data_IF_695054362995
#
_entry.id   IF_695054362995
#
_cell.length_a   1.000
_cell.length_b   1.000
_cell.length_c   1.000
_cell.angle_alpha   90.00
_cell.angle_beta   90.00
_cell.angle_gamma   90.00
#
_symmetry.space_group_name_H-M   'P 1'
#
loop_
_entity.id
_entity.type
_entity.pdbx_description
1 polymer ?
#
# COMPACT_ATOMS: atom_id res chain seq x y z
N UNK A 1 13.97 11.66 2.66
CA UNK A 1 14.04 10.70 1.84
C UNK A 1 12.22 11.07 1.52
N UNK A 2 11.37 10.64 2.03
CA UNK A 2 10.11 10.82 2.25
C UNK A 2 9.26 12.12 1.52
N UNK A 3 9.99 13.42 2.50
CA UNK A 3 9.77 14.73 2.29
C UNK A 3 9.95 14.77 0.87
N UNK A 4 11.09 14.36 0.03
CA UNK A 4 11.44 14.72 -1.10
C UNK A 4 10.84 14.00 -1.87
N UNK A 5 10.37 12.53 -1.94
CA UNK A 5 9.54 12.50 -2.67
C UNK A 5 8.04 12.91 -2.74
N UNK A 6 7.39 12.94 -1.46
CA UNK A 6 6.20 13.94 -1.44
C UNK A 6 6.59 15.29 -1.98
N UNK A 7 7.42 15.80 -1.81
CA UNK A 7 7.35 17.40 -2.77
C UNK A 7 7.37 17.19 -4.29
N UNK A 8 8.25 15.78 -4.74
CA UNK A 8 8.04 15.25 -6.12
C UNK A 8 6.60 15.11 -6.43
N UNK A 9 6.17 13.94 -5.49
CA UNK A 9 4.69 14.08 -5.52
C UNK A 9 3.62 15.06 -5.80
N UNK A 10 3.63 16.16 -4.93
CA UNK A 10 3.23 17.61 -4.50
C UNK A 10 3.09 18.02 -6.06
N UNK A 11 4.19 18.62 -6.56
CA UNK A 11 3.53 19.11 -8.16
C UNK A 11 3.32 18.45 -8.92
N UNK A 12 3.24 16.95 -9.33
CA UNK A 12 2.55 16.19 -9.80
C UNK A 12 0.99 16.38 -9.62
N UNK A 13 0.79 16.06 -7.94
CA UNK A 13 -0.58 16.51 -8.08
C UNK A 13 -1.12 17.85 -8.05
N UNK A 14 -0.60 18.60 -7.37
CA UNK A 14 -0.69 20.41 -8.37
C UNK A 14 -1.26 20.44 -9.32
N UNK A 15 -0.27 20.03 -10.04
CA UNK A 15 -0.49 20.07 -11.63
C UNK A 15 -1.83 19.80 -12.04
N UNK A 16 -2.16 18.03 -11.61
CA UNK A 16 -2.76 17.94 -11.99
C UNK A 16 -4.21 18.47 -11.91
N UNK A 17 -4.65 18.31 -10.01
CA UNK A 17 -5.36 19.36 -9.66
C UNK A 17 -5.74 20.67 -10.43
N UNK A 18 -4.82 22.00 -10.96
CA UNK A 18 -4.92 22.52 -11.42
C UNK A 18 -5.82 22.58 -13.09
N UNK A 19 -6.04 21.40 -13.26
CA UNK A 19 -6.45 20.90 -15.24
C UNK A 19 -7.96 21.06 -14.65
N UNK A 20 -7.88 20.10 -13.12
CA UNK A 20 -9.34 19.22 -13.07
C UNK A 20 -10.34 20.39 -11.98
N UNK A 21 -9.41 21.00 -11.49
CA UNK A 21 -10.06 21.68 -10.35
C UNK A 21 -11.00 21.07 -8.90
N UNK A 22 -10.88 19.50 -8.79
CA UNK A 22 -11.30 19.02 -8.07
C UNK A 22 -10.25 17.86 -7.00
N UNK A 23 -9.96 17.84 -6.03
CA UNK A 23 -8.75 16.77 -5.42
C UNK A 23 -9.06 15.63 -4.94
N UNK A 24 -10.41 15.07 -5.31
CA UNK A 24 -11.07 13.84 -5.72
C UNK A 24 -10.43 13.10 -6.70
N UNK A 25 -11.14 13.85 -8.01
CA UNK A 25 -10.43 13.61 -9.38
C UNK A 25 -8.90 13.46 -9.47
N UNK A 26 -7.90 14.66 -8.78
CA UNK A 26 -6.66 14.76 -8.91
C UNK A 26 -6.04 13.79 -8.13
N UNK A 27 -6.67 12.94 -7.34
CA UNK A 27 -6.13 11.63 -6.33
C UNK A 27 -6.11 10.76 -7.37
N UNK A 28 -6.87 10.39 -8.07
CA UNK A 28 -7.34 9.33 -8.94
C UNK A 28 -6.48 9.24 -10.14
N UNK A 29 -6.81 10.65 -11.24
CA UNK A 29 -5.04 10.77 -12.14
C UNK A 29 -3.77 10.29 -11.40
N UNK A 30 -3.25 11.01 -10.25
CA UNK A 30 -2.25 10.68 -9.44
C UNK A 30 -2.07 9.10 -9.54
N UNK A 31 -3.16 8.76 -8.80
CA UNK A 31 -2.82 7.48 -8.25
C UNK A 31 -2.87 6.26 -9.66
N UNK A 32 -3.49 6.39 -10.83
CA UNK A 32 -3.18 5.57 -12.04
C UNK A 32 -1.99 6.29 -13.10
N UNK A 33 -1.16 7.19 -13.06
CA UNK A 33 -0.65 7.49 -13.49
C UNK A 33 0.69 7.41 -12.81
N UNK A 34 0.86 7.08 -11.53
CA UNK A 34 1.63 6.60 -10.51
C UNK A 34 1.66 4.96 -10.83
N UNK A 35 0.93 4.73 -11.28
CA UNK A 35 0.66 3.26 -11.36
C UNK A 35 1.21 2.86 -12.89
N UNK A 36 0.79 3.53 -13.59
CA UNK A 36 1.62 3.16 -14.95
C UNK A 36 3.11 3.12 -15.22
N UNK A 37 3.55 4.31 -14.28
CA UNK A 37 5.47 4.48 -14.12
C UNK A 37 5.60 3.09 -13.26
N UNK A 38 4.88 2.75 -11.82
CA UNK A 38 5.18 1.56 -11.60
C UNK A 38 5.42 0.20 -12.30
N UNK A 39 4.23 0.09 -13.09
CA UNK A 39 4.14 -1.15 -13.95
C UNK A 39 5.21 -2.11 -14.40
N UNK A 40 6.50 -0.99 -14.78
CA UNK A 40 7.58 -2.44 -15.02
C UNK A 40 8.12 -2.98 -13.60
N UNK A 41 7.98 -1.93 -13.03
CA UNK A 41 8.67 -2.76 -11.19
C UNK A 41 7.19 -4.04 -10.62
N UNK A 42 6.55 -3.81 -11.13
CA UNK A 42 5.32 -4.46 -10.67
C UNK A 42 5.73 -5.89 -11.64
N UNK A 43 5.82 -5.76 -12.59
CA UNK A 43 5.70 -7.03 -13.49
C UNK A 43 7.36 -7.68 -12.90
N UNK A 44 7.94 -6.83 -12.69
CA UNK A 44 9.13 -7.87 -12.12
C UNK A 44 9.31 -8.45 -10.99
N UNK A 45 8.70 -7.77 -10.03
CA UNK A 45 8.10 -8.06 -8.54
C UNK A 45 6.80 -9.10 -8.42
N UNK A 46 5.76 -9.27 -9.38
CA UNK A 46 4.99 -10.65 -9.89
C UNK A 46 6.32 -12.10 -11.11
N UNK A 47 7.05 -11.93 -11.52
CA UNK A 47 8.13 -12.52 -12.16
C UNK A 47 8.91 -13.28 -10.52
N UNK A 48 9.44 -12.34 -10.12
CA UNK A 48 10.28 -12.81 -8.91
C UNK A 48 9.38 -13.57 -7.92
N UNK A 49 8.25 -13.21 -7.40
CA UNK A 49 7.03 -13.70 -6.58
C UNK A 49 6.43 -14.99 -7.15
N UNK A 50 6.48 -15.43 -7.97
CA UNK A 50 6.35 -16.82 -9.22
C UNK A 50 7.48 -17.50 -8.79
N UNK A 51 9.06 -17.16 -8.93
CA UNK A 51 10.24 -17.32 -8.66
C UNK A 51 10.24 -18.06 -7.40
N UNK A 52 9.90 -17.13 -6.71
CA UNK A 52 10.02 -17.41 -5.48
C UNK A 52 8.98 -18.63 -4.81
N UNK A 53 8.08 -18.50 -4.91
CA UNK A 53 7.18 -19.64 -4.62
C UNK A 53 7.27 -21.02 -5.17
N UNK A 54 8.40 -20.94 -6.42
CA UNK A 54 8.65 -22.06 -6.92
C UNK A 54 9.93 -22.87 -6.35
N UNK A 55 10.79 -22.36 -5.79
CA UNK A 55 11.99 -22.00 -4.76
C UNK A 55 11.67 -22.53 -3.08
N UNK A 56 9.99 -22.03 -2.68
CA UNK A 56 9.84 -22.59 -1.43
C UNK A 56 10.35 -23.98 -0.86
N UNK A 57 9.15 -24.69 -2.08
CA UNK A 57 9.37 -26.61 -1.93
C UNK A 57 11.14 -26.66 -1.74
N UNK A 58 11.72 -26.33 -2.87
CA UNK A 58 13.18 -27.29 -3.09
C UNK A 58 14.06 -26.59 -1.43
N UNK A 59 13.49 -25.19 -0.58
CA UNK A 59 14.10 -24.81 0.51
C UNK A 59 13.18 -25.36 1.90
N UNK A 60 12.25 -25.94 1.79
CA UNK A 60 11.70 -26.89 2.77
C UNK A 60 12.54 -28.41 2.45
N UNK A 61 12.48 -29.02 0.82
CA UNK A 61 13.40 -30.14 1.47
C UNK A 61 14.72 -29.95 2.36
N UNK A 62 15.64 -28.62 1.33
CA UNK A 62 16.63 -28.52 2.46
C UNK A 62 16.26 -28.57 4.02
N UNK A 63 15.47 -27.48 4.37
CA UNK A 63 14.72 -27.67 5.91
C UNK A 63 14.72 -29.03 6.39
N UNK A 64 14.23 -29.81 5.49
CA UNK A 64 13.97 -31.63 6.15
C UNK A 64 15.17 -32.16 6.50
N UNK A 65 16.03 -32.03 5.10
CA UNK A 65 17.12 -32.67 5.11
C UNK A 65 18.15 -32.29 5.89
N UNK A 66 18.60 -31.54 6.83
CA UNK A 66 19.57 -30.76 7.00
C UNK A 66 18.72 -29.85 8.55
N UNK A 67 17.54 -31.10 8.84
CA UNK A 67 17.04 -30.19 10.46
C UNK A 67 17.73 -29.86 11.57
N UNK A 68 18.75 -31.31 11.53
CA UNK A 68 19.58 -31.02 12.80
C UNK A 68 20.94 -30.15 12.57
N UNK A 69 21.48 -30.19 11.52
CA UNK A 69 22.81 -29.29 11.37
C UNK A 69 22.00 -27.93 10.63
N UNK A 70 22.13 -27.08 11.42
CA UNK A 70 21.71 -25.90 11.26
C UNK A 70 23.17 -24.51 10.07
N UNK A 71 24.03 -25.31 10.04
CA UNK A 71 25.09 -24.59 9.36
C UNK A 71 25.08 -25.10 8.13
N UNK A 72 24.84 -26.68 8.04
CA UNK A 72 24.74 -27.43 6.45
C UNK A 72 23.32 -26.89 5.90
N UNK A 73 22.59 -26.33 6.61
CA UNK A 73 20.75 -26.09 6.35
C UNK A 73 21.05 -24.46 5.72
N UNK A 74 21.80 -23.72 5.96
CA UNK A 74 21.92 -22.34 5.76
C UNK A 74 23.09 -22.31 4.51
N UNK A 75 24.01 -23.24 4.42
CA UNK A 75 24.78 -23.37 3.34
C UNK A 75 24.61 -23.80 2.47
N UNK A 76 23.30 -24.94 2.10
CA UNK A 76 22.20 -25.50 1.32
C UNK A 76 21.69 -24.27 0.70
N UNK A 77 21.15 -23.66 1.77
CA UNK A 77 19.93 -22.49 1.50
C UNK A 77 20.67 -21.81 0.75
N UNK A 78 21.80 -21.36 1.10
CA UNK A 78 22.75 -19.90 -0.08
C UNK A 78 23.12 -20.42 -1.16
N UNK A 79 23.50 -21.50 -1.42
CA UNK A 79 23.57 -22.47 -2.16
C UNK A 79 22.60 -22.39 -3.38
N UNK A 80 21.09 -22.87 -3.03
CA UNK A 80 19.94 -22.80 -3.67
C UNK A 80 19.67 -21.42 -4.37
N UNK A 81 19.38 -20.19 -3.46
CA UNK A 81 19.75 -18.96 -3.77
C UNK A 81 20.48 -18.65 -4.89
N UNK A 82 22.18 -18.88 -4.75
CA UNK A 82 23.10 -18.96 -6.13
C UNK A 82 22.48 -19.61 -7.16
N UNK A 83 22.12 -21.19 -6.82
CA UNK A 83 22.03 -21.87 -8.18
C UNK A 83 20.72 -21.03 -9.08
N UNK A 84 19.80 -20.59 -8.21
CA UNK A 84 18.33 -20.20 -8.80
C UNK A 84 18.33 -18.47 -9.50
N UNK A 85 19.61 -17.76 -9.64
CA UNK A 85 19.95 -16.34 -9.54
C UNK A 85 19.67 -15.94 -8.94
N UNK A 86 18.89 -15.82 -7.62
CA UNK A 86 17.85 -15.24 -6.57
C UNK A 86 18.70 -14.50 -5.98
N UNK A 87 18.07 -13.41 -5.03
CA UNK A 87 18.83 -12.54 -4.10
C UNK A 87 17.39 -13.35 -2.86
N UNK A 88 18.78 -13.72 -2.04
CA UNK A 88 17.67 -13.70 -0.48
C UNK A 88 17.01 -12.29 0.07
N UNK A 89 17.40 -11.36 -0.53
CA UNK A 89 17.12 -9.94 -0.18
C UNK A 89 15.99 -9.57 -1.40
N UNK A 90 15.66 -10.32 -2.11
CA UNK A 90 14.55 -9.42 -3.44
C UNK A 90 13.25 -9.28 -2.87
N UNK A 91 12.87 -10.21 -2.40
CA UNK A 91 11.24 -9.54 -1.58
C UNK A 91 11.28 -9.07 -0.66
N UNK A 92 12.06 -8.14 -0.07
CA UNK A 92 12.34 -7.04 1.25
C UNK A 92 12.42 -6.17 0.67
N UNK A 93 13.19 -6.04 -0.41
CA UNK A 93 13.48 -4.76 -1.50
C UNK A 93 12.39 -4.26 -2.34
N UNK A 94 11.54 -5.10 -2.64
CA UNK A 94 10.02 -4.65 -2.94
C UNK A 94 9.08 -3.92 -1.90
N UNK A 95 9.27 -4.58 -0.80
CA UNK A 95 8.50 -4.14 0.80
C UNK A 95 8.55 -2.77 1.01
N UNK A 96 10.19 -2.84 1.15
CA UNK A 96 11.07 -1.35 1.16
C UNK A 96 10.53 -0.43 0.27
N UNK A 97 10.46 -1.03 -1.11
CA UNK A 97 10.23 0.63 -1.76
C UNK A 97 8.55 0.74 -2.16
N UNK A 98 7.62 -0.39 -1.48
CA UNK A 98 6.59 -0.39 -1.22
C UNK A 98 5.88 0.99 -0.15
N UNK A 99 6.59 0.10 0.73
CA UNK A 99 6.53 1.39 2.38
C UNK A 99 7.15 2.80 1.91
N UNK A 100 8.19 2.87 0.97
CA UNK A 100 8.79 4.77 0.85
C UNK A 100 7.56 5.19 0.32
N UNK A 101 7.22 5.03 -0.91
CA UNK A 101 6.02 4.67 -1.85
C UNK A 101 4.60 5.38 -0.82
N UNK A 102 4.70 4.30 0.12
CA UNK A 102 3.22 4.66 1.20
C UNK A 102 3.53 5.84 1.98
N UNK A 103 4.35 6.19 2.43
CA UNK A 103 4.55 7.21 3.31
C UNK A 103 4.77 8.18 2.80
N UNK A 104 5.87 8.29 1.73
CA UNK A 104 5.43 9.63 1.02
C UNK A 104 4.08 10.15 0.01
N UNK A 105 3.70 9.29 0.00
CA UNK A 105 2.00 9.58 -0.57
C UNK A 105 1.06 10.12 1.01
N UNK A 106 1.58 9.50 2.04
CA UNK A 106 0.70 9.75 3.66
C UNK A 106 1.21 10.98 3.68
N UNK A 107 2.04 11.24 3.61
CA UNK A 107 2.87 12.68 3.93
C UNK A 107 1.99 14.01 3.02
N UNK A 108 2.18 13.61 1.80
CA UNK A 108 1.55 14.22 0.66
C UNK A 108 0.18 14.29 1.06
N UNK A 109 -1.10 13.92 1.11
CA UNK A 109 -2.37 13.62 1.19
C UNK A 109 -2.80 13.88 2.94
N UNK A 110 -1.67 13.73 3.97
CA UNK A 110 -1.62 14.69 5.34
C UNK A 110 -1.90 15.94 5.22
N UNK A 111 -0.56 16.41 4.13
CA UNK A 111 -0.08 17.82 4.42
C UNK A 111 -0.18 18.36 3.08
N UNK A 112 -1.49 18.68 2.48
CA UNK A 112 -1.38 19.04 0.99
C UNK A 112 -1.06 20.25 0.63
N UNK A 113 -1.14 21.26 1.96
CA UNK A 113 -0.90 22.59 2.35
C UNK A 113 0.59 22.69 1.49
N UNK A 114 1.01 21.90 2.13
CA UNK A 114 2.65 22.49 2.39
C UNK A 114 3.29 21.15 1.20
N UNK A 115 3.08 20.45 0.77
CA UNK A 115 3.52 19.51 -0.42
C UNK A 115 2.89 19.89 -2.26
N UNK A 116 1.85 20.07 -2.08
CA UNK A 116 0.75 21.29 -3.35
C UNK A 116 0.66 22.45 -3.48
N UNK A 117 0.28 23.15 -2.41
CA UNK A 117 -0.04 24.38 -2.73
C UNK A 117 1.14 25.50 -2.36
N UNK A 118 2.42 24.57 -1.86
CA UNK A 118 3.64 25.18 -1.48
C UNK A 118 3.91 26.30 -0.23
N UNK A 119 2.66 26.48 0.71
CA UNK A 119 2.38 27.33 1.68
C UNK A 119 4.01 27.47 2.20
N UNK A 120 4.49 28.18 2.88
CA UNK A 120 5.87 28.53 3.84
C UNK A 120 5.11 28.30 5.15
N UNK A 121 6.07 27.01 5.61
CA UNK A 121 5.39 26.56 7.29
C UNK A 121 5.15 27.56 7.95
N UNK A 122 5.72 29.03 7.81
CA UNK A 122 5.59 30.19 9.01
C UNK A 122 4.15 30.61 8.88
N UNK A 123 3.70 30.57 7.74
CA UNK A 123 2.25 31.20 7.51
C UNK A 123 1.20 29.96 7.39
N UNK A 124 1.62 28.65 7.32
CA UNK A 124 0.98 27.66 7.79
C UNK A 124 0.59 27.74 9.63
N UNK A 125 1.94 27.71 10.48
CA UNK A 125 1.63 27.78 11.83
C UNK A 125 0.73 29.11 12.36
N UNK A 126 0.93 30.79 11.49
CA UNK A 126 0.56 31.91 11.90
C UNK A 126 -1.16 31.11 12.09
N UNK A 127 -1.59 30.64 10.50
CA UNK A 127 -3.33 30.00 10.55
C UNK A 127 -3.29 29.73 11.25
N UNK A 128 -2.77 28.55 12.15
CA UNK A 128 -3.15 27.50 13.28
C UNK A 128 -3.31 28.09 14.45
N UNK A 129 -2.14 29.07 14.71
CA UNK A 129 -2.25 29.89 15.94
C UNK A 129 -3.27 30.94 15.96
N UNK A 130 -3.92 31.50 15.14
CA UNK A 130 -5.28 32.38 15.03
C UNK A 130 -6.43 31.26 15.11
N UNK A 131 -6.33 30.06 14.49
CA UNK A 131 -7.95 29.55 14.99
C UNK A 131 -8.15 29.04 16.29
N UNK A 132 -6.63 28.31 17.23
CA UNK A 132 -6.45 28.23 18.54
C UNK A 132 -6.81 29.30 19.48
N UNK A 133 -6.01 30.45 19.49
CA UNK A 133 -7.01 31.71 19.80
C UNK A 133 -8.14 31.84 19.90
N UNK A 134 -8.95 31.46 18.62
CA UNK A 134 -10.24 31.58 18.87
C UNK A 134 -11.09 30.41 19.55
N UNK A 135 -10.33 29.37 19.71
CA UNK A 135 -11.02 28.27 20.85
C UNK A 135 -11.08 27.49 19.58
N UNK A 136 -10.99 27.29 18.65
CA UNK A 136 -11.05 26.06 17.27
C UNK A 136 -10.39 25.02 17.68
N UNK A 137 -11.27 23.64 18.21
CA UNK A 137 -9.90 22.69 17.74
C UNK A 137 -9.43 22.34 16.53
N UNK A 138 -8.09 22.03 16.70
CA UNK A 138 -7.12 21.92 15.32
C UNK A 138 -6.41 20.34 15.89
N UNK A 139 -6.67 19.38 14.53
CA UNK A 139 -5.87 18.26 15.14
C UNK A 139 -4.37 18.32 15.07
N UNK A 140 -3.68 17.63 15.93
CA UNK A 140 -2.48 17.25 15.90
C UNK A 140 -1.68 16.45 14.68
N UNK A 141 -3.00 15.46 13.95
CA UNK A 141 -2.26 14.80 13.46
C UNK A 141 -2.72 15.49 11.90
N UNK A 142 -4.01 16.01 11.54
CA UNK A 142 -4.15 16.58 10.40
C UNK A 142 -4.56 17.92 10.27
N UNK A 143 -3.60 18.70 10.83
CA UNK A 143 -3.83 20.30 11.12
C UNK A 143 -4.20 20.84 9.28
N UNK A 144 -3.70 20.54 8.30
CA UNK A 144 -3.82 21.30 7.33
C UNK A 144 -4.84 20.93 6.43
N UNK A 145 -5.55 20.38 7.20
CA UNK A 145 -7.16 19.27 6.46
C UNK A 145 -7.92 20.28 6.86
N UNK A 146 -8.02 20.35 8.30
CA UNK A 146 -8.21 21.79 9.19
C UNK A 146 -8.19 22.82 8.74
N UNK A 147 -7.35 23.05 8.38
CA UNK A 147 -7.00 24.88 7.83
C UNK A 147 -7.82 24.78 6.56
N UNK A 148 -7.91 23.35 5.65
CA UNK A 148 -8.82 23.88 4.13
C UNK A 148 -10.10 23.78 4.36
N UNK A 149 -10.15 23.12 5.91
CA UNK A 149 -11.89 23.06 5.98
C UNK A 149 -12.43 24.11 6.91
N UNK A 150 -11.56 25.62 7.84
CA UNK A 150 -11.74 26.92 8.02
C UNK A 150 -11.64 27.67 7.12
N UNK A 151 -11.24 27.24 5.80
CA UNK A 151 -10.61 28.04 4.33
C UNK A 151 -11.41 29.47 4.91
N UNK A 152 -12.90 29.61 4.91
CA UNK A 152 -14.11 30.68 4.50
C UNK A 152 -13.91 31.58 6.19
N UNK A 153 -13.89 30.79 7.21
CA UNK A 153 -13.42 32.05 8.53
C UNK A 153 -11.69 32.54 8.43
N UNK A 154 -11.16 31.88 7.91
CA UNK A 154 -9.16 32.72 7.32
C UNK A 154 -9.43 33.67 6.47
N UNK A 155 -10.37 33.20 5.49
CA UNK A 155 -10.26 34.11 4.17
C UNK A 155 -11.00 35.53 5.30
N UNK A 156 -12.00 35.64 5.86
CA UNK A 156 -12.43 36.72 6.35
C UNK A 156 -11.29 37.31 7.43
N UNK A 157 -10.37 36.78 8.49
CA UNK A 157 -9.81 37.28 8.99
C UNK A 157 -8.27 37.70 8.63
N UNK A 158 -7.95 37.37 7.05
CA UNK A 158 -6.77 37.35 6.46
C UNK A 158 -7.31 37.99 4.65
N UNK A 159 -8.36 39.06 4.46
CA UNK A 159 -8.74 38.81 3.10
C UNK A 159 -7.84 39.11 2.06
N UNK A 160 -6.43 40.26 2.54
CA UNK A 160 -5.63 40.55 1.49
C UNK A 160 -4.04 39.36 1.29
N UNK A 161 -4.08 38.56 2.54
CA UNK A 161 -3.37 37.17 2.20
C UNK A 161 -3.45 36.17 1.26
N UNK A 162 -2.38 36.31 0.10
CA UNK A 162 -2.96 35.41 -1.26
C UNK A 162 -2.52 33.62 -0.67
N UNK A 163 -1.95 33.58 0.09
CA UNK A 163 -1.61 32.62 0.97
C UNK A 163 -2.87 31.54 1.40
N UNK A 164 -3.78 32.38 1.85
CA UNK A 164 -5.36 31.91 2.37
C UNK A 164 -6.14 31.33 1.26
N UNK A 165 -6.05 31.93 0.03
CA UNK A 165 -6.60 32.38 -1.74
C UNK A 165 -6.20 30.56 -1.46
N UNK A 166 -5.00 29.62 -1.68
CA UNK A 166 -4.85 28.51 -1.94
C UNK A 166 -5.21 27.36 -1.17
N UNK A 167 -5.47 27.99 -0.34
CA UNK A 167 -6.51 26.99 1.04
C UNK A 167 -7.92 26.88 0.53
N UNK A 168 -8.47 27.24 -0.54
CA UNK A 168 -9.52 26.82 -1.18
C UNK A 168 -9.07 25.86 -2.24
N UNK A 169 -9.16 24.43 -1.77
CA UNK A 169 -8.96 23.24 -1.85
C UNK A 169 -10.58 22.46 -2.07
N UNK A 170 -10.75 22.25 -3.17
CA UNK A 170 -12.22 21.57 -3.56
C UNK A 170 -12.09 20.53 -2.98
N UNK A 171 -12.78 19.83 -2.15
CA UNK A 171 -12.33 18.74 -1.09
C UNK A 171 -13.42 17.88 -1.50
N UNK A 172 -14.98 18.31 -2.47
CA UNK A 172 -16.00 18.03 -2.40
C UNK A 172 -15.75 17.09 -3.45
N UNK A 173 -15.90 15.73 -3.52
CA UNK A 173 -16.15 14.51 -4.63
C UNK A 173 -17.26 13.67 -4.78
N UNK A 174 -17.92 13.44 -5.67
CA UNK A 174 -19.43 12.79 -5.53
C UNK A 174 -20.50 12.89 -4.11
N UNK A 175 -20.38 14.39 -3.99
CA UNK A 175 -20.99 14.46 -3.08
C UNK A 175 -20.49 14.42 -1.47
N UNK A 176 -19.31 14.02 -1.43
CA UNK A 176 -18.40 13.15 -0.14
C UNK A 176 -17.17 14.24 0.11
N UNK A 177 -17.39 14.78 0.96
CA UNK A 177 -16.41 15.84 1.45
C UNK A 177 -14.89 15.19 2.29
N UNK A 178 -14.34 15.12 1.44
CA UNK A 178 -12.82 14.31 1.61
C UNK A 178 -11.87 14.35 2.49
N UNK A 179 -12.14 15.60 3.11
CA UNK A 179 -11.44 16.22 4.15
C UNK A 179 -12.21 15.89 5.66
N UNK A 180 -13.21 15.38 5.63
CA UNK A 180 -14.13 14.49 6.83
C UNK A 180 -13.02 13.30 7.28
N UNK A 181 -13.47 13.21 8.73
CA UNK A 181 -12.41 12.32 9.40
C UNK A 181 -13.67 11.52 9.61
N UNK A 182 -13.96 9.85 9.30
CA UNK A 182 -14.70 9.17 9.96
C UNK A 182 -14.86 9.20 11.15
N UNK A 183 -13.84 8.93 11.98
CA UNK A 183 -13.82 9.03 13.78
C UNK A 183 -14.66 10.23 14.58
N UNK A 184 -14.43 11.58 13.38
CA UNK A 184 -14.27 12.82 14.12
C UNK A 184 -16.29 13.71 13.57
N UNK A 185 -16.64 12.45 12.30
CA UNK A 185 -17.80 13.23 12.02
C UNK A 185 -19.24 11.93 11.86
N UNK A 186 -18.95 11.03 13.35
CA UNK A 186 -19.59 9.48 13.30
C UNK A 186 -21.53 9.93 12.86
N UNK A 187 -21.80 10.83 13.04
CA UNK A 187 -23.20 11.82 12.50
C UNK A 187 -23.73 11.16 11.14
N UNK A 188 -22.61 11.80 10.51
CA UNK A 188 -22.59 11.88 9.06
C UNK A 188 -22.45 10.56 8.32
N UNK A 189 -23.45 9.79 8.02
CA UNK A 189 -23.20 8.21 7.38
C UNK A 189 -22.14 8.15 5.81
N UNK A 190 -21.95 9.44 5.57
CA UNK A 190 -22.03 9.71 3.94
C UNK A 190 -20.53 9.61 3.67
N UNK A 191 -19.84 9.56 5.34
CA UNK A 191 -18.08 9.78 5.92
C UNK A 191 -17.47 7.81 5.69
N UNK A 192 -18.67 6.84 5.83
CA UNK A 192 -18.48 5.37 5.78
C UNK A 192 -18.62 5.05 4.82
N UNK A 193 -18.89 5.77 3.48
CA UNK A 193 -18.84 5.22 2.27
C UNK A 193 -17.62 4.52 1.75
N UNK A 194 -16.22 5.55 1.61
CA UNK A 194 -15.42 5.42 0.92
C UNK A 194 -14.40 4.01 2.24
N UNK A 195 -14.48 4.03 3.41
CA UNK A 195 -13.99 2.94 4.13
C UNK A 195 -14.59 1.95 3.94
N UNK A 196 -15.96 1.34 3.65
CA UNK A 196 -16.70 0.34 3.46
C UNK A 196 -16.30 -0.29 2.09
N UNK A 197 -16.21 0.69 0.98
CA UNK A 197 -15.49 0.49 -0.39
C UNK A 197 -14.26 -0.21 -0.37
N UNK A 198 -13.46 0.35 0.69
CA UNK A 198 -11.91 0.10 0.56
C UNK A 198 -11.59 -1.36 1.46
N UNK A 199 -12.55 -1.78 2.28
CA UNK A 199 -12.84 -2.81 3.20
C UNK A 199 -13.20 -4.06 1.85
N UNK A 200 -14.34 -4.23 1.61
CA UNK A 200 -14.79 -4.59 0.56
C UNK A 200 -13.74 -4.70 -0.63
N UNK A 201 -13.24 -4.27 -1.23
CA UNK A 201 -12.09 -4.24 -2.20
C UNK A 201 -10.69 -4.67 -1.26
N UNK A 202 -10.39 -4.92 -0.68
CA UNK A 202 -9.61 -5.49 0.29
C UNK A 202 -9.64 -6.83 0.70
N UNK A 203 -10.77 -7.56 0.62
CA UNK A 203 -11.49 -8.41 1.05
C UNK A 203 -11.38 -9.14 -0.15
N UNK A 204 -11.88 -8.52 -1.61
CA UNK A 204 -11.17 -8.95 -3.08
C UNK A 204 -10.04 -9.12 -3.23
N UNK A 205 -9.12 -8.26 -2.78
CA UNK A 205 -7.73 -8.82 -2.83
C UNK A 205 -6.60 -9.36 -2.02
N UNK A 206 -7.26 -9.93 -0.69
CA UNK A 206 -6.73 -10.91 0.15
C UNK A 206 -7.19 -11.65 -0.51
N UNK A 207 -8.45 -12.44 -0.98
CA UNK A 207 -9.15 -13.42 -1.75
C UNK A 207 -8.30 -14.07 -2.94
N UNK A 208 -7.96 -13.10 -3.90
CA UNK A 208 -7.44 -13.23 -4.77
C UNK A 208 -5.73 -14.03 -4.97
N UNK A 209 -5.42 -12.91 -3.52
CA UNK A 209 -3.57 -13.48 -3.08
C UNK A 209 -3.93 -14.97 -2.48
N UNK A 210 -4.61 -15.24 -1.85
CA UNK A 210 -4.90 -16.33 -1.47
C UNK A 210 -4.85 -17.74 -1.91
N UNK A 211 -5.59 -17.63 -2.76
CA UNK A 211 -6.45 -18.48 -4.11
C UNK A 211 -5.27 -18.69 -4.94
N UNK A 212 -4.32 -17.61 -5.59
CA UNK A 212 -3.41 -17.85 -6.43
C UNK A 212 -2.45 -18.74 -5.54
N UNK A 213 -1.97 -18.72 -4.21
CA UNK A 213 -0.83 -18.96 -3.39
C UNK A 213 -1.70 -20.71 -3.06
N UNK A 214 -3.05 -21.55 -2.89
CA UNK A 214 -3.32 -21.75 -2.51
C UNK A 214 -3.45 -23.25 -3.64
N UNK A 215 -3.96 -22.39 -5.35
CA UNK A 215 -3.51 -22.88 -6.11
C UNK A 215 -2.23 -23.51 -6.70
N UNK A 216 -0.99 -22.49 -6.48
CA UNK A 216 0.17 -23.24 -6.28
C UNK A 216 0.89 -24.09 -5.44
N UNK A 217 0.31 -24.24 -4.42
CA UNK A 217 0.35 -24.91 -3.32
C UNK A 217 -0.13 -26.51 -3.47
N UNK A 218 -1.69 -26.44 -4.09
CA UNK A 218 -2.97 -27.44 -4.30
C UNK A 218 -2.13 -28.51 -5.46
N UNK A 219 -1.89 -27.75 -6.90
CA UNK A 219 -1.26 -27.95 -7.86
C UNK A 219 0.67 -28.88 -7.35
N UNK A 220 0.70 -28.96 -6.22
CA UNK A 220 2.09 -29.15 -5.62
C UNK A 220 2.14 -30.31 -4.33
N UNK A 221 0.59 -30.67 -3.90
CA UNK A 221 0.51 -31.94 -2.79
C UNK A 221 0.51 -33.23 -3.43
N UNK A 222 1.54 -33.24 -4.62
CA UNK A 222 2.49 -34.81 -5.22
C UNK A 222 3.19 -34.27 -3.99
N UNK A 223 3.56 -35.65 -3.52
CA UNK A 223 4.53 -36.67 -2.58
C UNK A 223 5.96 -35.66 -2.56
N UNK A 224 6.49 -35.39 -1.51
CA UNK A 224 7.74 -35.23 -1.84
C UNK A 224 8.46 -35.87 -1.69
N UNK A 225 9.40 -36.14 -2.81
CA UNK A 225 10.79 -37.83 -3.09
C UNK A 225 11.63 -36.91 -3.08
N UNK A 226 12.54 -37.37 -2.34
CA UNK A 226 13.65 -37.47 -2.54
C UNK A 226 14.34 -37.67 -3.00
N UNK A 227 15.22 -36.80 -4.27
CA UNK A 227 15.74 -36.74 -5.32
C UNK A 227 17.03 -37.61 -5.37
N UNK A 228 17.38 -37.47 -4.25
CA UNK A 228 18.82 -38.88 -3.77
C UNK A 228 17.97 -40.34 -3.43
N UNK A 229 17.21 -40.60 -2.67
CA UNK A 229 16.58 -42.12 -2.36
C UNK A 229 15.45 -42.44 -3.10
N UNK A 230 14.80 -41.40 -3.72
CA UNK A 230 13.35 -42.08 -4.29
C UNK A 230 12.81 -42.59 -3.42
N UNK A 231 12.63 -41.86 -2.14
CA UNK A 231 11.64 -42.22 -1.12
C UNK A 231 10.62 -41.32 -1.02
N UNK A 232 9.47 -41.45 -0.62
CA UNK A 232 8.37 -40.46 -0.30
C UNK A 232 8.80 -40.26 0.96
N UNK A 233 8.79 -39.04 1.59
CA UNK A 233 9.17 -37.88 3.16
C UNK A 233 7.33 -37.97 3.36
N UNK A 234 7.20 -39.29 4.33
CA UNK A 234 6.11 -39.12 5.06
C UNK A 234 6.32 -39.01 6.22
N UNK A 235 6.15 -37.60 6.87
CA UNK A 235 6.10 -37.11 8.58
C UNK A 235 5.71 -36.29 9.06
N UNK A 236 4.59 -37.08 9.93
CA UNK A 236 3.40 -35.70 10.16
C UNK A 236 4.46 -34.26 11.27
N UNK A 237 5.83 -34.74 11.78
CA UNK A 237 6.01 -33.77 12.28
C UNK A 237 6.74 -32.65 11.81
N UNK A 238 7.05 -32.93 10.62
CA UNK A 238 7.65 -31.81 9.74
C UNK A 238 6.14 -30.77 9.53
N UNK A 239 4.59 -31.51 9.23
CA UNK A 239 3.36 -30.77 8.84
C UNK A 239 3.45 -29.65 9.54
N UNK A 240 3.61 -30.20 11.16
CA UNK A 240 3.31 -29.08 12.06
C UNK A 240 4.30 -27.68 11.91
N UNK A 241 5.76 -28.05 11.91
CA UNK A 241 6.67 -26.92 11.82
C UNK A 241 6.56 -25.60 10.61
N UNK A 242 6.34 -26.95 9.28
CA UNK A 242 5.84 -25.82 8.07
C UNK A 242 4.67 -25.54 8.17
N UNK A 243 3.39 -26.21 8.66
CA UNK A 243 2.51 -24.99 9.30
C UNK A 243 2.69 -23.75 9.93
N UNK A 244 3.08 -23.83 10.58
CA UNK A 244 4.11 -22.78 11.89
C UNK A 244 4.32 -21.40 11.00
N UNK A 245 5.30 -22.21 9.67
CA UNK A 245 5.83 -20.71 8.91
C UNK A 245 4.82 -20.34 7.71
N UNK A 246 3.72 -21.18 7.56
CA UNK A 246 3.00 -20.75 6.31
C UNK A 246 1.86 -20.13 7.62
N UNK A 247 1.67 -20.59 8.49
CA UNK A 247 0.73 -19.83 9.76
C UNK A 247 0.91 -18.09 9.67
N UNK A 248 2.31 -18.39 10.27
CA UNK A 248 3.48 -16.65 10.31
C UNK A 248 2.99 -15.98 9.06
N UNK A 249 3.63 -16.28 7.84
CA UNK A 249 3.23 -16.09 6.45
C UNK A 249 1.90 -15.44 6.33
N UNK A 250 0.68 -16.19 6.79
CA UNK A 250 -0.70 -15.97 6.40
C UNK A 250 -0.87 -14.82 7.53
N UNK A 251 -0.45 -15.12 8.65
CA UNK A 251 -1.15 -14.05 9.54
C UNK A 251 -0.26 -12.37 8.68
N UNK A 252 1.02 -12.49 8.80
CA UNK A 252 1.48 -11.12 7.90
C UNK A 252 0.54 -10.50 6.77
N UNK A 253 0.52 -11.49 5.93
CA UNK A 253 -0.83 -11.23 4.91
C UNK A 253 -1.62 -10.22 5.09
N UNK A 254 -2.50 -10.44 6.19
CA UNK A 254 -3.83 -10.10 6.62
C UNK A 254 -3.59 -9.28 7.40
N UNK A 255 -2.33 -8.68 8.27
CA UNK A 255 -1.81 -8.08 9.54
C UNK A 255 -2.00 -6.72 8.52
N UNK A 256 -1.34 -6.12 7.60
CA UNK A 256 -1.33 -5.33 6.64
C UNK A 256 -2.28 -4.75 6.08
N UNK A 257 -3.46 -4.84 6.21
CA UNK A 257 -4.96 -5.17 5.16
C UNK A 257 -5.24 -4.61 6.73
N UNK A 258 -5.48 -5.50 7.59
CA UNK A 258 -5.80 -5.08 8.95
C UNK A 258 -5.59 -3.52 9.48
N UNK A 259 -4.70 -3.17 9.46
CA UNK A 259 -3.95 -2.11 10.23
C UNK A 259 -4.42 -1.05 9.32
N UNK A 260 -4.81 -1.05 7.86
CA UNK A 260 -4.85 -0.37 7.08
C UNK A 260 -6.24 0.17 6.82
N UNK A 261 -7.02 -0.67 7.34
CA UNK A 261 -8.30 -0.70 7.41
C UNK A 261 -8.75 0.39 8.70
N UNK A 262 -8.06 0.15 9.97
CA UNK A 262 -7.81 0.68 10.88
C UNK A 262 -7.83 2.21 10.45
N UNK A 263 -6.63 1.97 10.28
CA UNK A 263 -6.24 3.68 9.69
C UNK A 263 -7.02 4.47 8.77
N UNK A 264 -7.93 3.74 8.01
CA UNK A 264 -9.04 4.71 7.13
C UNK A 264 -10.02 5.17 7.94
N UNK A 265 -10.60 4.66 9.11
CA UNK A 265 -11.31 5.79 10.63
C UNK A 265 -10.98 6.67 10.81
N UNK A 266 -9.66 6.81 10.90
CA UNK A 266 -9.01 7.77 11.93
C UNK A 266 -8.30 8.75 10.94
N UNK A 267 -8.27 8.57 9.48
CA UNK A 267 -7.99 9.05 8.09
C UNK A 267 -8.74 10.37 7.47
N UNK A 268 -8.16 11.26 7.12
CA UNK A 268 -9.19 12.33 6.09
C UNK A 268 -9.96 11.12 4.93
N UNK A 269 -11.28 11.12 4.71
CA UNK A 269 -11.57 10.42 2.93
C UNK A 269 -10.67 10.54 2.10
N UNK A 270 -9.98 11.69 2.02
CA UNK A 270 -9.19 11.56 0.92
C UNK A 270 -8.12 10.82 0.65
N UNK A 271 -7.56 10.25 1.94
CA UNK A 271 -6.60 9.00 2.06
C UNK A 271 -7.14 7.80 1.63
N UNK A 272 -8.14 7.39 2.18
CA UNK A 272 -9.16 6.30 2.30
C UNK A 272 -9.35 6.46 0.37
N UNK A 273 -9.76 7.51 0.26
CA UNK A 273 -10.20 7.56 -1.54
C UNK A 273 -8.69 6.95 -2.05
N UNK A 274 -7.45 7.83 -1.69
CA UNK A 274 -6.41 7.14 -2.49
C UNK A 274 -6.17 5.31 -2.00
N UNK A 275 -6.24 4.96 -0.77
CA UNK A 275 -5.93 3.42 -0.75
C UNK A 275 -6.95 2.74 -1.45
N UNK A 276 -8.55 3.02 -1.63
CA UNK A 276 -9.74 2.40 -2.24
C UNK A 276 -8.68 2.40 -3.74
N UNK A 277 -8.83 3.75 -4.64
CA UNK A 277 -8.57 3.34 -6.19
C UNK A 277 -7.37 2.80 -6.48
N UNK A 278 -5.83 2.47 -4.94
CA UNK A 278 -5.04 2.02 -5.55
C UNK A 278 -5.45 0.67 -5.48
N UNK A 279 -5.70 0.46 -4.21
CA UNK A 279 -6.58 -1.27 -4.14
C UNK A 279 -6.94 -1.75 -5.72
N UNK A 280 -7.91 -1.14 -6.19
CA UNK A 280 -8.73 -1.59 -7.80
C UNK A 280 -7.94 -1.29 -8.29
N UNK A 281 -6.64 -0.13 -8.61
CA UNK A 281 -6.06 -0.62 -10.19
C UNK A 281 -5.09 -1.31 -9.22
N UNK A 282 -4.47 -2.37 -8.64
CA UNK A 282 -3.81 -3.42 -8.01
C UNK A 282 -4.70 -4.79 -8.33
N UNK A 283 -6.01 -4.43 -8.25
CA UNK A 283 -6.46 -5.86 -8.51
C UNK A 283 -6.85 -6.26 -9.92
N UNK A 284 -6.84 -5.16 -10.84
CA UNK A 284 -7.01 -5.06 -12.15
C UNK A 284 -5.75 -5.10 -12.40
N UNK A 285 -4.42 -4.56 -11.96
CA UNK A 285 -2.77 -4.92 -12.42
C UNK A 285 -3.21 -6.47 -12.22
N UNK A 286 -3.33 -6.99 -11.02
CA UNK A 286 -2.68 -8.74 -10.80
C UNK A 286 -3.92 -9.55 -11.99
N UNK A 287 -5.10 -9.26 -12.26
CA UNK A 287 -5.94 -9.96 -13.58
C UNK A 287 -5.35 -9.85 -15.15
N UNK A 288 -5.00 -8.79 -14.84
CA UNK A 288 -4.32 -8.37 -16.74
C UNK A 288 -2.60 -9.18 -16.32
N UNK A 289 -1.98 -8.97 -15.81
CA UNK A 289 -0.31 -9.76 -15.30
C UNK A 289 -0.49 -11.28 -15.22
N UNK A 290 -1.32 -11.70 -14.30
CA UNK A 290 -1.41 -13.10 -14.54
C UNK A 290 -2.41 -13.82 -15.70
N UNK A 291 -2.91 -13.04 -16.70
CA UNK A 291 -3.08 -13.70 -18.19
C UNK A 291 -1.62 -13.35 -18.85
N UNK A 292 -0.88 -12.24 -19.13
CA UNK A 292 0.35 -11.82 -19.82
C UNK A 292 0.84 -13.07 -19.17
N UNK A 293 1.45 -12.85 -18.17
CA UNK A 293 2.67 -14.25 -17.67
C UNK A 293 2.80 -15.70 -17.89
N UNK A 294 0.99 -16.13 -17.86
CA UNK A 294 0.55 -17.68 -17.96
C UNK A 294 0.84 -17.64 -19.80
N UNK A 295 0.30 -16.72 -20.53
CA UNK A 295 1.08 -17.12 -21.96
C UNK A 295 2.14 -17.33 -22.37
N UNK A 296 3.33 -16.13 -21.45
CA UNK A 296 4.36 -16.41 -22.28
C UNK A 296 5.20 -17.79 -21.43
N UNK A 297 4.72 -18.06 -20.01
CA UNK A 297 4.95 -19.96 -19.42
C UNK A 297 4.69 -20.99 -20.69
N UNK A 298 3.63 -20.57 -21.67
CA UNK A 298 2.95 -21.84 -22.30
C UNK A 298 3.80 -21.51 -23.30
N UNK A 299 4.23 -20.36 -23.88
CA UNK A 299 5.10 -20.36 -25.69
C UNK A 299 6.41 -20.49 -24.91
N UNK A 300 7.17 -20.64 -23.69
CA UNK A 300 8.64 -21.12 -23.33
C UNK A 300 8.80 -23.06 -23.39
#
# INVERSE_FOLDING_TARGET
MFELLANFFGYLLSFLYSIVNNYGIAIILFTVIIKIILLPLSIKQQKTMKKSAKMQEKMKVIQFKYKNDQEKMNQEMMNLYKTENMSPFSGCLTAIIQLLLLLSIFYLVRSPITYMEKIPTEDINKYISQLQEEGREISNVYPEIDLIREYNWLKEKNPEDSNVEKLNLQMNFLGLDLSKIPQQNMADYTVYIIPILYILSSFVSIRMTTAIQQKQNEKKKGKIIDGETGREIENQQSENEIDAVMQTNKMMSWMMPIMSISIAFVAPLGLALYWLINNILMILERLILDKVIKQEDEEE
#
